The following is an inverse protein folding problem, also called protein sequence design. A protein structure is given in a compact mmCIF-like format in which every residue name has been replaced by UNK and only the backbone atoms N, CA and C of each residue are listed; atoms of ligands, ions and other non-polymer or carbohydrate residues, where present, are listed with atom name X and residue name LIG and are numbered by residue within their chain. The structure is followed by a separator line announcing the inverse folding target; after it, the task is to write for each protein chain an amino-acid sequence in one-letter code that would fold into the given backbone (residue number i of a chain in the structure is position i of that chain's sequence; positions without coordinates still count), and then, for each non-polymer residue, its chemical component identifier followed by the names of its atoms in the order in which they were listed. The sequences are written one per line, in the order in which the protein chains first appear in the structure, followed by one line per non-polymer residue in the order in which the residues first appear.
data_IF_574258343891
#
_entry.id   IF_574258343891
#
_cell.length_a   1.000
_cell.length_b   1.000
_cell.length_c   1.000
_cell.angle_alpha   90.00
_cell.angle_beta   90.00
_cell.angle_gamma   90.00
#
_symmetry.space_group_name_H-M   'P 1'
#
loop_
_entity.id
_entity.type
_entity.pdbx_description
1 polymer ?
#
# COMPACT_ATOMS: atom_id res chain seq x y z
N UNK A 1 -3.36 -5.97 -14.17
CA UNK A 1 -3.83 -4.41 -13.79
C UNK A 1 -5.71 -4.67 -13.50
N UNK A 2 -6.38 -4.95 -14.76
CA UNK A 2 -7.66 -4.68 -14.58
C UNK A 2 -8.41 -6.19 -13.56
N UNK A 3 -7.88 -7.19 -13.73
CA UNK A 3 -8.11 -8.26 -12.91
C UNK A 3 -8.16 -7.85 -11.52
N UNK A 4 -6.73 -7.77 -11.02
CA UNK A 4 -6.48 -7.38 -9.46
C UNK A 4 -7.82 -5.83 -8.98
N UNK A 5 -8.13 -5.11 -9.92
CA UNK A 5 -9.24 -4.14 -9.64
C UNK A 5 -10.29 -4.79 -9.69
N UNK A 6 -10.88 -5.70 -10.76
CA UNK A 6 -12.09 -6.32 -10.60
C UNK A 6 -12.37 -7.36 -9.55
N UNK A 7 -11.34 -8.24 -9.04
CA UNK A 7 -11.25 -8.91 -8.15
C UNK A 7 -11.77 -8.07 -6.90
N UNK A 8 -10.66 -6.95 -6.60
CA UNK A 8 -11.13 -5.95 -5.11
C UNK A 8 -12.34 -5.82 -5.57
N UNK A 9 -12.86 -5.10 -6.33
CA UNK A 9 -13.97 -4.48 -6.26
C UNK A 9 -15.01 -5.47 -6.42
N UNK A 10 -14.80 -6.79 -6.81
CA UNK A 10 -16.15 -8.18 -6.56
C UNK A 10 -16.37 -8.42 -5.23
N UNK A 11 -14.48 -8.30 -4.53
CA UNK A 11 -14.36 -9.32 -2.77
C UNK A 11 -15.18 -7.74 -2.13
N UNK A 12 -15.19 -6.25 -2.51
CA UNK A 12 -15.58 -5.25 -1.51
C UNK A 12 -17.24 -5.70 -1.96
N UNK A 13 -17.63 -5.64 -2.92
CA UNK A 13 -19.49 -5.76 -3.03
C UNK A 13 -20.11 -7.24 -2.70
N UNK A 14 -19.19 -8.43 -2.79
CA UNK A 14 -19.50 -9.85 -2.27
C UNK A 14 -19.50 -9.60 -0.48
N UNK A 15 -18.71 -8.86 -0.18
CA UNK A 15 -18.85 -9.28 1.15
C UNK A 15 -19.72 -7.51 1.62
N UNK A 16 -19.95 -6.65 1.29
CA UNK A 16 -20.90 -5.76 1.51
C UNK A 16 -21.82 -5.71 2.20
N UNK A 17 -22.89 -6.93 1.41
CA UNK A 17 -23.83 -7.20 1.54
C UNK A 17 -24.07 -8.19 2.87
N UNK A 18 -23.23 -9.34 2.97
CA UNK A 18 -23.23 -10.12 4.37
C UNK A 18 -22.81 -8.71 5.66
N UNK A 19 -21.82 -8.08 5.05
CA UNK A 19 -21.07 -7.43 6.53
C UNK A 19 -21.99 -5.64 6.98
N UNK A 20 -22.89 -5.49 5.99
CA UNK A 20 -23.66 -4.35 6.31
C UNK A 20 -24.99 -4.77 7.24
N UNK A 21 -25.31 -6.13 7.11
CA UNK A 21 -26.42 -6.88 8.46
C UNK A 21 -25.44 -7.29 9.77
N UNK A 22 -24.13 -7.26 9.32
CA UNK A 22 -23.08 -7.37 10.74
C UNK A 22 -23.10 -5.88 11.71
N UNK A 23 -23.14 -4.92 10.71
CA UNK A 23 -22.92 -3.72 10.89
C UNK A 23 -24.39 -3.11 12.15
N UNK A 24 -25.03 -3.52 11.33
CA UNK A 24 -26.87 -2.75 11.70
C UNK A 24 -26.83 -3.98 13.26
N UNK A 25 -26.37 -4.77 13.86
CA UNK A 25 -26.03 -5.86 15.13
C UNK A 25 -25.59 -5.24 15.76
N UNK A 26 -24.20 -4.75 15.30
CA UNK A 26 -23.39 -4.41 16.56
C UNK A 26 -22.91 -2.54 16.87
N UNK A 27 -23.58 -2.80 18.59
CA UNK A 27 -23.31 -1.88 19.83
C UNK A 27 -22.38 -0.88 19.49
N UNK A 28 -21.15 -1.97 19.78
CA UNK A 28 -19.53 -1.85 20.19
C UNK A 28 -18.98 -0.55 19.49
N UNK A 29 -19.70 -0.28 18.24
CA UNK A 29 -18.32 0.05 16.83
C UNK A 29 -17.32 -0.07 16.51
N UNK A 30 -17.08 -1.26 16.87
CA UNK A 30 -15.71 -1.69 16.44
C UNK A 30 -15.95 -2.28 15.10
N UNK A 31 -16.84 -3.08 14.70
CA UNK A 31 -17.58 -3.28 13.50
C UNK A 31 -17.00 -1.61 12.20
N UNK A 32 -17.89 -0.81 12.33
CA UNK A 32 -17.61 0.06 12.28
C UNK A 32 -16.17 0.97 11.82
N UNK A 33 -15.18 1.03 13.03
CA UNK A 33 -14.10 1.22 12.83
C UNK A 33 -13.08 0.52 12.18
N UNK A 34 -13.38 -0.69 12.08
CA UNK A 34 -12.63 -1.92 11.12
C UNK A 34 -12.99 -1.60 9.69
N UNK A 35 -14.41 -1.03 9.22
CA UNK A 35 -14.60 -0.80 8.09
C UNK A 35 -13.78 0.61 7.11
N UNK A 36 -13.96 1.73 8.12
CA UNK A 36 -13.23 3.01 8.09
C UNK A 36 -12.13 2.72 8.13
N UNK A 37 -11.29 1.89 8.25
CA UNK A 37 -9.95 1.61 8.46
C UNK A 37 -9.72 0.74 6.53
N UNK A 38 -10.62 -0.20 7.02
CA UNK A 38 -10.51 -1.16 5.60
C UNK A 38 -10.46 0.15 4.32
N UNK A 39 -11.51 1.00 4.31
CA UNK A 39 -11.97 1.55 3.20
C UNK A 39 -10.66 2.74 2.85
N UNK A 40 -9.91 3.48 4.34
CA UNK A 40 -8.70 4.12 4.25
C UNK A 40 -7.50 3.51 3.31
N UNK A 41 -7.79 2.21 3.64
CA UNK A 41 -6.23 1.36 3.27
C UNK A 41 -6.38 1.22 1.70
N UNK A 42 -7.59 0.55 1.13
CA UNK A 42 -8.02 0.68 -0.14
C UNK A 42 -7.97 2.20 -1.01
N UNK A 43 -8.32 3.18 -0.07
CA UNK A 43 -8.06 4.11 -1.09
C UNK A 43 -6.38 4.28 -1.16
N UNK A 44 -5.88 4.17 -0.28
CA UNK A 44 -4.34 4.71 0.01
C UNK A 44 -3.41 3.98 -1.26
N UNK A 45 -4.12 2.15 -0.98
CA UNK A 45 -3.43 1.00 -2.10
C UNK A 45 -3.57 1.92 -3.56
N UNK A 46 -4.69 2.16 -3.96
CA UNK A 46 -4.97 2.50 -5.26
C UNK A 46 -4.92 3.61 -5.51
N UNK A 47 -4.61 4.95 -4.57
CA UNK A 47 -3.86 5.78 -4.75
C UNK A 47 -2.55 5.89 -5.10
N UNK A 48 -1.78 4.76 -4.57
CA UNK A 48 -0.59 4.25 -4.62
C UNK A 48 -0.15 4.42 -6.18
N UNK A 49 -1.31 2.95 -6.42
CA UNK A 49 -1.23 2.13 -8.12
C UNK A 49 -1.51 3.12 -8.82
N UNK A 50 -2.50 4.16 -8.63
CA UNK A 50 -2.35 4.78 -9.60
C UNK A 50 -1.44 6.45 -10.29
N UNK A 51 -0.85 6.12 -8.66
CA UNK A 51 0.70 6.82 -8.93
C UNK A 51 1.68 6.09 -9.40
N UNK A 52 2.22 5.05 -9.14
CA UNK A 52 2.69 4.21 -10.08
C UNK A 52 2.68 4.25 -11.75
N UNK A 53 1.08 4.12 -12.23
CA UNK A 53 1.21 3.97 -13.16
C UNK A 53 1.29 5.03 -14.19
N UNK A 54 0.65 6.13 -13.70
CA UNK A 54 1.15 7.37 -14.01
C UNK A 54 2.94 7.85 -14.20
N UNK A 55 3.63 7.36 -13.29
CA UNK A 55 4.86 7.07 -13.40
C UNK A 55 5.97 6.14 -14.73
N UNK A 56 4.67 4.95 -14.33
CA UNK A 56 5.11 4.16 -15.87
C UNK A 56 4.65 4.83 -17.31
N UNK A 57 3.97 5.66 -17.43
CA UNK A 57 3.38 6.60 -18.44
C UNK A 57 4.56 7.52 -18.55
N UNK A 58 4.82 8.24 -17.76
CA UNK A 58 5.60 9.26 -18.15
C UNK A 58 6.87 8.91 -17.94
N UNK A 59 7.43 7.36 -17.79
CA UNK A 59 9.01 6.92 -17.77
C UNK A 59 9.17 6.55 -19.46
N UNK A 60 7.61 6.12 -20.16
CA UNK A 60 7.90 5.66 -21.69
C UNK A 60 7.76 6.71 -22.29
N UNK A 61 7.45 7.85 -22.15
CA UNK A 61 7.31 9.22 -22.46
C UNK A 61 8.86 9.90 -22.74
N UNK A 62 9.16 10.49 -21.62
CA UNK A 62 10.82 10.71 -21.28
C UNK A 62 11.17 9.40 -22.01
N UNK A 63 11.64 8.66 -22.12
CA UNK A 63 12.27 7.37 -22.77
C UNK A 63 12.11 7.54 -24.46
N UNK A 64 11.58 7.49 -24.95
CA UNK A 64 10.52 8.11 -26.27
C UNK A 64 11.14 9.24 -26.46
N UNK A 65 11.95 10.17 -25.96
CA UNK A 65 12.05 11.82 -25.75
C UNK A 65 13.85 11.34 -25.72
N UNK A 66 14.27 10.70 -24.94
CA UNK A 66 15.59 10.57 -25.03
C UNK A 66 16.17 9.88 -26.34
N UNK A 67 15.40 9.35 -26.71
CA UNK A 67 15.69 8.78 -28.18
C UNK A 67 15.77 9.37 -29.65
N UNK A 68 15.29 10.61 -29.29
CA UNK A 68 15.37 12.01 -30.37
C UNK A 68 16.45 12.40 -29.90
N UNK A 69 17.55 13.10 -31.27
CA UNK A 69 18.70 13.33 -31.41
C UNK A 69 19.26 14.19 -30.36
N UNK A 70 18.52 15.55 -29.70
CA UNK A 70 17.89 16.86 -28.91
C UNK A 70 17.25 16.35 -27.41
N UNK A 71 16.51 15.36 -27.36
CA UNK A 71 15.88 15.33 -26.19
C UNK A 71 16.93 14.79 -24.84
N UNK A 72 17.71 14.50 -25.20
CA UNK A 72 18.40 14.36 -23.95
C UNK A 72 19.30 15.67 -22.98
N UNK A 73 19.09 17.32 -23.45
CA UNK A 73 19.75 18.60 -23.23
C UNK A 73 18.20 19.05 -22.63
N UNK A 74 16.88 18.53 -23.22
CA UNK A 74 15.81 19.11 -22.79
C UNK A 74 15.30 18.57 -21.43
N UNK A 75 15.62 17.28 -21.02
CA UNK A 75 15.40 17.01 -20.18
C UNK A 75 15.70 16.91 -18.67
N UNK A 76 17.19 17.27 -19.26
CA UNK A 76 18.01 18.07 -17.89
C UNK A 76 17.28 19.44 -17.18
N UNK A 77 17.46 19.93 -18.78
CA UNK A 77 16.89 21.62 -18.28
C UNK A 77 14.97 21.64 -18.09
N UNK A 78 14.04 20.36 -18.39
CA UNK A 78 13.14 20.63 -17.78
C UNK A 78 13.01 20.45 -16.14
N UNK A 79 11.67 21.03 -15.42
CA UNK A 79 11.43 20.50 -14.47
C UNK A 79 11.13 19.19 -13.99
N UNK A 80 11.46 18.67 -12.92
CA UNK A 80 10.95 16.94 -12.77
C UNK A 80 9.32 16.76 -12.29
N UNK A 81 9.12 15.89 -13.10
CA UNK A 81 7.63 15.76 -13.31
C UNK A 81 7.31 14.64 -12.37
N UNK A 82 8.19 13.97 -11.94
CA UNK A 82 8.37 12.40 -11.39
C UNK A 82 9.31 12.27 -10.24
N UNK A 83 9.54 10.70 -9.50
CA UNK A 83 10.82 10.36 -9.22
C UNK A 83 11.60 9.66 -10.46
N UNK A 84 10.77 9.46 -11.42
CA UNK A 84 11.85 8.83 -12.32
C UNK A 84 12.45 9.79 -13.30
N UNK A 85 11.91 10.99 -13.42
CA UNK A 85 12.36 12.18 -14.01
C UNK A 85 13.66 12.91 -13.32
N UNK A 86 13.48 12.30 -11.69
CA UNK A 86 14.42 12.90 -10.69
C UNK A 86 15.44 12.02 -11.20
N UNK A 87 15.44 10.96 -10.91
CA UNK A 87 16.30 9.90 -11.08
C UNK A 87 17.22 10.43 -12.47
N UNK A 88 16.63 10.37 -13.57
CA UNK A 88 17.63 11.30 -14.61
C UNK A 88 18.78 12.08 -14.07
N UNK A 89 17.96 13.42 -14.00
CA UNK A 89 18.84 14.81 -13.42
C UNK A 89 19.75 14.24 -12.23
N UNK A 90 19.37 13.00 -11.04
CA UNK A 90 20.11 12.67 -10.12
C UNK A 90 21.74 12.31 -10.83
N UNK A 91 21.20 10.74 -11.78
CA UNK A 91 22.60 10.63 -12.72
C UNK A 91 22.98 11.87 -13.46
N UNK A 92 22.74 12.46 -14.06
CA UNK A 92 23.23 13.74 -14.91
C UNK A 92 24.22 14.10 -14.28
N UNK A 93 23.85 14.66 -12.99
CA UNK A 93 24.44 15.78 -11.66
C UNK A 93 25.58 14.37 -11.75
N UNK A 94 25.11 13.59 -11.26
CA UNK A 94 26.65 12.70 -10.60
C UNK A 94 27.27 12.66 -11.53
N UNK A 95 27.07 12.34 -13.12
CA UNK A 95 27.99 11.97 -14.53
C UNK A 95 28.60 13.42 -14.36
N UNK A 96 28.57 14.23 -14.10
CA UNK A 96 29.44 15.75 -14.20
C UNK A 96 29.89 15.87 -13.30
N UNK A 97 30.59 14.99 -12.42
CA UNK A 97 31.46 15.21 -11.34
C UNK A 97 32.33 13.90 -11.38
N UNK A 98 31.47 12.84 -11.88
CA UNK A 98 32.38 11.13 -11.50
C UNK A 98 32.38 10.78 -13.00
N UNK A 99 33.28 10.59 -14.10
CA UNK A 99 32.60 9.68 -15.01
C UNK A 99 32.57 8.01 -14.67
N UNK A 100 32.71 7.71 -13.33
CA UNK A 100 32.38 6.38 -13.40
C UNK A 100 31.20 6.02 -12.71
N UNK A 101 30.03 7.30 -12.94
CA UNK A 101 28.60 7.26 -12.47
C UNK A 101 28.31 5.67 -12.62
N UNK A 102 27.44 5.02 -11.65
CA UNK A 102 26.88 3.88 -11.45
C UNK A 102 25.22 4.46 -10.91
N UNK A 103 24.25 3.38 -11.03
CA UNK A 103 22.65 3.92 -11.00
C UNK A 103 22.59 3.25 -9.58
N UNK A 104 23.01 2.53 -8.93
CA UNK A 104 22.82 1.09 -8.12
C UNK A 104 21.77 2.07 -6.70
N UNK A 105 22.72 2.93 -6.49
CA UNK A 105 22.66 3.93 -5.08
C UNK A 105 21.01 4.58 -5.64
N UNK A 106 20.69 4.55 -7.10
CA UNK A 106 19.75 5.82 -6.89
C UNK A 106 18.52 4.97 -7.29
N UNK A 107 18.89 3.77 -7.68
CA UNK A 107 17.67 2.62 -7.93
C UNK A 107 17.37 2.43 -6.46
N UNK A 108 18.24 1.68 -5.57
CA UNK A 108 17.84 1.60 -4.09
C UNK A 108 16.82 2.70 -4.07
N UNK A 109 17.41 4.03 -3.79
CA UNK A 109 16.51 5.38 -2.99
C UNK A 109 15.45 5.01 -3.59
N UNK A 110 14.77 4.62 -5.05
CA UNK A 110 13.71 4.69 -5.79
C UNK A 110 12.92 3.88 -5.67
N UNK A 111 13.96 2.68 -5.39
CA UNK A 111 12.59 1.24 -4.88
C UNK A 111 12.30 1.78 -3.43
N UNK A 112 13.29 2.05 -2.59
CA UNK A 112 12.92 1.99 -1.17
C UNK A 112 11.55 3.26 -0.78
N UNK A 113 11.53 4.55 -1.76
CA UNK A 113 10.70 5.03 -1.85
C UNK A 113 9.21 4.83 -2.69
N UNK A 114 9.57 4.08 -3.34
CA UNK A 114 7.93 3.09 -3.67
C UNK A 114 7.58 2.08 -2.97
N UNK A 115 8.54 1.48 -1.94
CA UNK A 115 8.28 0.75 -1.31
C UNK A 115 7.89 0.91 0.07
N UNK A 116 8.36 2.23 0.73
CA UNK A 116 7.90 2.97 1.25
C UNK A 116 6.10 3.38 1.58
N UNK A 117 5.38 3.52 0.63
CA UNK A 117 3.96 3.47 0.23
C UNK A 117 2.99 1.99 0.59
N UNK A 118 4.10 0.74 0.08
CA UNK A 118 3.39 -0.50 0.73
C UNK A 118 3.10 -0.65 1.98
N UNK A 119 4.06 -0.48 2.53
CA UNK A 119 4.71 -0.44 4.11
C UNK A 119 3.81 0.15 5.19
N UNK A 120 2.56 0.88 4.33
CA UNK A 120 1.48 1.62 5.55
C UNK A 120 0.32 0.86 5.18
N UNK A 121 0.35 -0.02 4.01
CA UNK A 121 -1.15 -0.73 3.85
C UNK A 121 -0.82 -2.06 4.65
N UNK A 122 0.22 -2.25 4.38
CA UNK A 122 0.85 -3.10 5.94
C UNK A 122 0.85 -3.29 7.30
N UNK A 123 0.98 -2.35 7.80
CA UNK A 123 0.53 -1.61 8.83
C UNK A 123 -1.23 -1.99 9.14
N UNK A 124 -1.50 -1.28 8.02
CA UNK A 124 -3.04 -0.89 8.51
C UNK A 124 -3.88 -2.48 8.31
N UNK A 125 -3.13 -3.60 7.76
CA UNK A 125 -3.68 -4.76 7.39
C UNK A 125 -3.60 -5.16 8.71
N UNK A 126 -2.11 -5.32 9.10
CA UNK A 126 -2.25 -5.77 10.68
C UNK A 126 -2.67 -5.37 11.82
N UNK A 127 -3.18 -3.87 11.87
CA UNK A 127 -3.75 -3.16 12.88
C UNK A 127 -5.43 -3.54 12.64
N UNK A 128 -5.73 -4.17 11.40
CA UNK A 128 -7.59 -4.58 11.07
C UNK A 128 -7.52 -6.03 11.61
N UNK A 129 -6.35 -6.16 11.76
CA UNK A 129 -6.49 -8.05 12.50
C UNK A 129 -6.31 -8.03 13.47
N UNK A 130 -5.48 -7.37 14.63
CA UNK A 130 -5.51 -7.07 15.50
C UNK A 130 -7.19 -6.58 16.13
N UNK A 131 -7.58 -5.28 15.57
CA UNK A 131 -8.67 -5.05 15.83
C UNK A 131 -10.05 -6.25 16.03
N UNK A 132 -9.93 -7.11 14.89
CA UNK A 132 -10.73 -8.01 15.37
C UNK A 132 -10.52 -8.90 16.27
N UNK A 133 -9.38 -9.27 16.19
CA UNK A 133 -9.00 -10.33 17.91
C UNK A 133 -9.89 -9.35 19.17
N UNK A 134 -9.35 -7.95 18.85
CA UNK A 134 -10.11 -6.70 20.14
C UNK A 134 -11.52 -7.27 20.11
N UNK A 135 -11.90 -7.32 19.34
CA UNK A 135 -13.43 -7.70 18.86
C UNK A 135 -13.87 -8.97 19.50
N UNK A 136 -13.44 -10.04 19.26
CA UNK A 136 -13.27 -11.02 20.64
C UNK A 136 -13.21 -11.50 21.59
N UNK A 137 -12.17 -10.36 22.62
CA UNK A 137 -12.05 -9.73 24.01
C UNK A 137 -12.91 -9.02 24.44
N UNK A 138 -13.38 -8.21 23.51
CA UNK A 138 -14.43 -7.50 23.89
C UNK A 138 -15.65 -7.70 24.26
N UNK A 139 -16.44 -8.83 22.84
CA UNK A 139 -17.20 -9.65 22.86
C UNK A 139 -17.00 -10.58 24.31
N UNK A 140 -16.46 -11.15 24.43
CA UNK A 140 -15.95 -12.02 25.64
C UNK A 140 -16.47 -11.27 27.09
N UNK A 141 -15.78 -10.49 27.30
CA UNK A 141 -15.84 -9.52 28.47
C UNK A 141 -17.52 -9.28 28.45
N UNK A 142 -18.42 -8.88 27.90
CA UNK A 142 -19.65 -8.54 27.74
C UNK A 142 -20.58 -9.86 28.24
N UNK A 143 -19.83 -10.59 27.41
CA UNK A 143 -20.68 -12.19 27.65
C UNK A 143 -20.66 -12.72 29.06
N UNK A 144 -19.24 -12.34 29.99
CA UNK A 144 -18.88 -12.27 30.96
C UNK A 144 -19.90 -11.93 32.27
N UNK A 145 -20.03 -10.36 31.57
CA UNK A 145 -21.21 -9.41 32.30
C UNK A 145 -22.36 -9.83 32.35
N UNK A 146 -22.92 -9.95 30.92
CA UNK A 146 -24.37 -10.45 31.27
C UNK A 146 -24.78 -11.83 31.90
N UNK A 147 -23.66 -13.01 31.44
CA UNK A 147 -24.18 -13.93 32.55
C UNK A 147 -24.31 -13.64 34.25
N UNK A 148 -22.88 -12.73 34.88
CA UNK A 148 -22.84 -12.30 36.28
C UNK A 148 -24.26 -12.06 36.75
N UNK A 149 -24.61 -10.78 35.44
CA UNK A 149 -26.03 -10.20 35.91
C UNK A 149 -27.34 -11.13 35.46
N UNK A 150 -27.33 -12.12 35.28
CA UNK A 150 -28.21 -12.76 34.89
C UNK A 150 -28.33 -13.74 35.84
N UNK A 151 -27.44 -14.45 36.65
CA UNK A 151 -26.84 -15.14 37.52
C UNK A 151 -27.40 -14.58 38.96
N UNK A 152 -27.00 -13.14 39.07
CA UNK A 152 -27.13 -12.45 40.39
C UNK A 152 -29.03 -12.51 40.24
N UNK A 153 -29.42 -12.02 39.12
CA UNK A 153 -31.36 -11.80 39.07
C UNK A 153 -31.92 -13.39 39.57
N UNK A 154 -31.35 -13.99 39.03
CA UNK A 154 -31.56 -15.58 39.79
C UNK A 154 -31.79 -15.98 41.32
N UNK A 155 -30.50 -15.32 41.89
CA UNK A 155 -30.72 -14.79 43.49
C UNK A 155 -31.87 -14.39 43.99
N UNK A 156 -32.27 -13.25 43.53
CA UNK A 156 -33.25 -12.41 43.87
C UNK A 156 -34.33 -13.16 43.95
N UNK A 157 -34.60 -13.61 42.05
CA UNK A 157 -36.01 -13.79 41.65
C UNK A 157 -35.87 -15.18 40.96
N UNK A 158 -36.92 -16.22 41.16
CA UNK A 158 -36.44 -17.59 40.60
C UNK A 158 -37.50 -17.64 39.16
N UNK A 159 -36.71 -17.07 38.22
CA UNK A 159 -37.79 -16.97 37.15
C UNK A 159 -36.96 -17.37 35.78
N UNK A 160 -37.13 -18.43 35.69
CA UNK A 160 -36.13 -19.22 34.40
C UNK A 160 -36.36 -18.52 33.26
N UNK A 161 -37.46 -18.02 32.82
CA UNK A 161 -37.50 -16.97 31.78
C UNK A 161 -36.39 -15.94 31.41
N UNK A 162 -36.06 -15.39 32.40
CA UNK A 162 -34.96 -14.54 32.74
C UNK A 162 -33.95 -15.13 32.13
N UNK A 163 -33.48 -16.05 32.74
CA UNK A 163 -32.63 -16.78 32.97
C UNK A 163 -32.25 -17.44 31.29
N UNK A 164 -33.40 -17.38 30.33
CA UNK A 164 -33.14 -17.98 29.10
C UNK A 164 -32.97 -16.79 27.96
N UNK A 165 -33.95 -15.52 28.75
CA UNK A 165 -33.36 -14.35 27.94
C UNK A 165 -31.88 -14.23 27.61
N UNK A 166 -31.01 -14.14 29.00
CA UNK A 166 -29.97 -14.14 29.83
C UNK A 166 -28.90 -14.69 28.64
N UNK A 167 -29.19 -15.56 28.45
CA UNK A 167 -28.47 -16.69 27.72
C UNK A 167 -28.38 -16.62 26.59
N UNK A 168 -29.60 -16.26 26.04
CA UNK A 168 -30.24 -15.94 24.21
C UNK A 168 -29.11 -14.56 24.00
N UNK A 169 -29.22 -13.86 25.10
CA UNK A 169 -28.28 -12.24 24.91
C UNK A 169 -27.01 -12.74 24.87
N UNK A 170 -26.43 -13.45 25.74
CA UNK A 170 -25.24 -13.61 25.79
C UNK A 170 -24.67 -14.10 25.00
N UNK A 171 -25.01 -15.19 23.82
CA UNK A 171 -25.11 -16.23 23.05
C UNK A 171 -24.71 -15.18 21.47
N UNK A 172 -25.69 -14.49 21.48
CA UNK A 172 -26.10 -13.68 20.42
C UNK A 172 -24.35 -12.60 20.21
N UNK A 173 -24.10 -11.83 21.55
CA UNK A 173 -22.92 -10.90 21.96
C UNK A 173 -21.77 -11.92 21.54
N UNK A 174 -21.74 -13.27 21.36
CA UNK A 174 -20.82 -14.19 21.54
C UNK A 174 -20.97 -14.22 19.62
N UNK A 175 -21.79 -14.52 19.24
CA UNK A 175 -21.82 -14.37 18.10
C UNK A 175 -21.38 -13.32 16.75
N UNK A 176 -21.77 -12.19 17.44
CA UNK A 176 -21.35 -10.67 16.75
C UNK A 176 -19.90 -10.62 17.19
N UNK A 177 -19.14 -11.00 18.02
CA UNK A 177 -18.02 -10.84 18.38
C UNK A 177 -16.67 -11.64 17.36
N UNK A 178 -17.34 -12.91 17.38
CA UNK A 178 -16.28 -14.22 16.55
C UNK A 178 -16.82 -13.66 14.77
N UNK A 179 -17.84 -13.05 14.86
CA UNK A 179 -18.29 -12.01 13.15
C UNK A 179 -17.31 -11.27 13.15
N UNK A 180 -17.03 -10.26 14.23
CA UNK A 180 -15.77 -8.93 13.62
C UNK A 180 -14.42 -9.51 14.04
N UNK A 181 -13.81 -10.70 14.27
CA UNK A 181 -12.51 -11.43 14.36
C UNK A 181 -12.67 -11.82 12.73
N UNK A 182 -13.54 -12.65 12.37
CA UNK A 182 -13.09 -12.97 10.96
C UNK A 182 -13.51 -11.65 10.15
N UNK A 183 -14.26 -11.00 10.15
CA UNK A 183 -14.29 -9.97 8.76
C UNK A 183 -13.14 -8.58 9.04
N UNK A 184 -12.19 -8.28 10.18
CA UNK A 184 -11.04 -7.85 10.54
C UNK A 184 -9.64 -8.75 10.02
N UNK A 185 -9.73 -9.83 10.05
CA UNK A 185 -8.93 -11.07 9.59
C UNK A 185 -9.00 -11.31 8.17
N UNK A 186 -10.54 -11.51 7.87
CA UNK A 186 -10.19 -11.20 5.89
C UNK A 186 -10.30 -10.49 5.33
N UNK A 187 -10.24 -8.86 5.54
CA UNK A 187 -10.19 -7.67 5.59
C UNK A 187 -8.84 -7.09 5.39
N UNK A 188 -8.16 -7.36 6.74
CA UNK A 188 -6.93 -7.10 6.94
C UNK A 188 -5.73 -8.35 6.35
N UNK A 189 -5.84 -9.65 6.32
CA UNK A 189 -4.61 -10.29 5.85
C UNK A 189 -5.28 -10.70 4.36
N UNK A 190 -6.09 -11.15 4.07
CA UNK A 190 -6.35 -11.45 2.73
C UNK A 190 -6.71 -10.45 2.19
N UNK A 191 -7.83 -9.17 2.36
CA UNK A 191 -8.12 -8.76 0.83
C UNK A 191 -7.14 -7.35 0.59
N UNK A 192 -6.39 -7.00 1.73
CA UNK A 192 -5.40 -6.04 1.81
C UNK A 192 -4.27 -6.65 1.53
N UNK A 193 -3.64 -7.56 2.09
CA UNK A 193 -2.28 -8.09 1.66
C UNK A 193 -2.23 -8.36 -0.01
N UNK A 194 -3.47 -9.09 -0.53
CA UNK A 194 -3.40 -9.18 -2.04
C UNK A 194 -3.31 -8.12 -2.66
N UNK A 195 -3.86 -7.17 -2.08
CA UNK A 195 -4.37 -5.60 -3.00
C UNK A 195 -2.66 -4.95 -3.10
N UNK A 196 -1.74 -5.38 -1.74
CA UNK A 196 -0.46 -4.44 -1.80
C UNK A 196 0.82 -5.46 -2.19
N UNK A 197 0.19 -6.81 -2.46
CA UNK A 197 1.05 -7.47 -3.05
C UNK A 197 0.96 -7.33 -4.59
N UNK A 198 -0.06 -7.27 -4.90
CA UNK A 198 0.03 -6.44 -6.52
C UNK A 198 0.97 -5.27 -6.75
N UNK A 199 0.70 -4.20 -5.78
CA UNK A 199 1.59 -3.54 -5.44
C UNK A 199 2.96 -2.90 -5.80
N UNK A 200 3.40 -3.88 -5.36
CA UNK A 200 4.48 -4.27 -4.63
C UNK A 200 5.51 -5.45 -5.84
N UNK A 201 4.93 -6.05 -6.20
CA UNK A 201 4.96 -6.91 -7.60
C UNK A 201 5.25 -5.62 -8.58
N UNK A 202 4.15 -4.93 -9.12
CA UNK A 202 4.08 -4.10 -10.01
C UNK A 202 5.28 -2.67 -9.35
N UNK A 203 6.07 -2.39 -8.44
CA UNK A 203 6.90 -1.69 -7.75
C UNK A 203 8.46 -2.42 -8.27
N UNK A 204 8.53 -3.64 -8.52
CA UNK A 204 9.73 -4.90 -8.86
C UNK A 204 9.53 -4.72 -10.29
N UNK A 205 8.64 -4.75 -11.18
CA UNK A 205 8.65 -4.74 -12.38
C UNK A 205 9.03 -3.24 -12.79
N UNK A 206 8.73 -2.31 -12.12
CA UNK A 206 8.38 -0.69 -12.75
C UNK A 206 10.35 -0.33 -12.47
N UNK A 207 10.88 -1.03 -11.18
CA UNK A 207 12.09 -0.50 -10.87
C UNK A 207 13.21 -1.14 -11.80
N UNK A 208 13.13 -2.74 -12.37
CA UNK A 208 13.30 -3.53 -13.40
C UNK A 208 14.01 -2.81 -14.31
N UNK A 209 12.50 -2.27 -14.83
CA UNK A 209 12.65 -1.58 -16.83
C UNK A 209 13.27 -0.31 -16.30
N UNK A 210 13.04 0.42 -15.17
CA UNK A 210 13.85 1.57 -14.99
C UNK A 210 15.48 1.12 -15.02
N UNK A 211 15.53 0.16 -14.50
CA UNK A 211 17.52 -0.05 -14.41
C UNK A 211 17.92 -0.58 -15.82
N UNK A 212 17.08 -1.54 -15.86
CA UNK A 212 18.03 -2.00 -17.39
C UNK A 212 17.54 -1.17 -18.26
N UNK A 213 16.90 -0.38 -18.82
CA UNK A 213 16.54 0.83 -19.60
C UNK A 213 17.71 2.04 -19.26
N UNK A 214 17.93 2.24 -18.32
CA UNK A 214 18.94 3.30 -17.94
C UNK A 214 20.55 2.51 -18.64
N UNK A 215 20.22 1.46 -17.69
CA UNK A 215 22.10 0.60 -17.89
C UNK A 215 22.42 1.14 -19.39
N UNK A 216 21.49 0.55 -20.21
CA UNK A 216 21.66 -0.33 -21.53
C UNK A 216 21.91 1.44 -22.66
N UNK A 217 21.24 2.49 -22.11
CA UNK A 217 20.79 3.92 -22.98
C UNK A 217 21.67 4.90 -22.55
N UNK A 218 21.43 5.04 -21.30
CA UNK A 218 21.51 6.05 -20.34
C UNK A 218 23.22 6.54 -19.98
N UNK A 219 23.38 5.87 -19.34
CA UNK A 219 24.71 5.72 -18.72
C UNK A 219 26.04 5.76 -19.84
N UNK A 220 26.03 4.95 -20.89
CA UNK A 220 27.06 5.02 -21.65
C UNK A 220 26.89 6.20 -22.58
N UNK A 221 25.40 6.82 -22.23
CA UNK A 221 26.13 8.30 -22.88
C UNK A 221 26.13 9.24 -22.47
N UNK A 222 26.08 9.19 -21.13
CA UNK A 222 26.29 9.99 -19.96
C UNK A 222 28.37 9.98 -19.87
N UNK A 223 28.97 8.63 -20.19
CA UNK A 223 29.77 8.27 -19.98
C UNK A 223 30.81 8.39 -21.03
N UNK A 224 30.07 8.44 -22.27
CA UNK A 224 31.14 9.28 -23.02
C UNK A 224 30.79 10.85 -23.24
N UNK A 225 29.87 10.99 -23.02
CA UNK A 225 29.73 12.72 -22.32
C UNK A 225 30.51 13.76 -21.64
N UNK A 226 30.52 13.07 -20.42
CA UNK A 226 32.01 13.42 -19.25
C UNK A 226 33.27 13.06 -20.19
N UNK A 227 33.82 12.05 -20.79
CA UNK A 227 35.26 12.01 -21.49
C UNK A 227 35.51 12.99 -22.23
N UNK A 228 34.22 12.97 -23.15
CA UNK A 228 34.34 14.33 -24.29
C UNK A 228 34.76 15.89 -23.80
N UNK A 229 33.92 16.20 -22.24
CA UNK A 229 34.09 17.40 -21.26
C UNK A 229 35.30 17.56 -20.85
N UNK A 230 35.52 15.71 -20.23
CA UNK A 230 37.18 16.20 -19.62
C UNK A 230 37.99 16.77 -20.60
N UNK A 231 38.47 16.14 -21.76
CA UNK A 231 38.84 16.20 -23.06
C UNK A 231 39.45 17.44 -23.25
N UNK A 232 38.31 17.88 -23.75
CA UNK A 232 38.07 19.52 -24.18
C UNK A 232 38.77 20.37 -23.30
N UNK A 233 38.71 20.13 -21.76
CA UNK A 233 39.21 20.97 -20.52
C UNK A 233 40.46 21.12 -20.14
N UNK A 234 41.23 19.57 -20.51
CA UNK A 234 42.51 19.53 -20.50
C UNK A 234 43.24 19.96 -21.67
N UNK A 235 42.52 20.64 -22.52
CA UNK A 235 43.01 21.47 -24.14
C UNK A 235 43.37 22.65 -23.90
N UNK A 236 42.80 23.44 -23.09
CA UNK A 236 42.38 24.36 -22.65
C UNK A 236 43.54 25.21 -21.48
N UNK A 237 44.09 23.96 -20.77
CA UNK A 237 44.90 24.42 -19.67
C UNK A 237 46.40 24.69 -20.21
N UNK A 238 46.60 23.95 -21.29
CA UNK A 238 47.95 24.13 -21.76
C UNK A 238 48.52 25.20 -23.19
N UNK A 239 47.79 26.16 -23.39
CA UNK A 239 47.48 26.56 -24.68
C UNK A 239 47.61 28.39 -23.29
#
# INVERSE_FOLDING_TARGET
MIYASVIATLLCVAAGIHLIRALVSDRSGLCLMIFVLFALAVVINFRSIRTLRNEYVCAAFLVRKLTSGHGFTDIVQSDAAGPFHQHIKDLVKIAKHDPSVSQDSLITLLYSRLMARSRMVDVLSGVLVSLGLIGTIVGLVSMTNGLSGTLEALGESSDASMLMSGMRSTMQGLGTAFYTTLVGAILGSVVLRVLNNVYTSNVDHFVSYIASLTEVRIIPRLRKRSRTEQMEGSTHEVA
#
